data_IF_800448279200
#
_entry.id   IF_800448279200
#
_cell.length_a   1.000
_cell.length_b   1.000
_cell.length_c   1.000
_cell.angle_alpha   90.00
_cell.angle_beta   90.00
_cell.angle_gamma   90.00
#
_symmetry.space_group_name_H-M   'P 1'
#
loop_
_entity.id
_entity.type
_entity.pdbx_description
1 polymer ?
#
# COMPACT_ATOMS: atom_id res chain seq x y z
N UNK A 1 -0.71 0.91 -5.74
CA UNK A 1 0.87 1.36 -6.61
C UNK A 1 2.00 2.63 -5.76
N UNK A 2 2.46 2.60 -6.50
CA UNK A 2 3.86 3.80 -5.78
C UNK A 2 4.64 3.98 -6.38
N UNK A 3 4.75 5.54 -6.46
CA UNK A 3 6.26 6.67 -7.15
C UNK A 3 7.34 5.97 -6.87
N UNK A 4 7.51 5.28 -5.50
CA UNK A 4 9.24 5.14 -5.07
C UNK A 4 9.15 3.55 -4.91
N UNK A 5 10.48 3.21 -6.04
CA UNK A 5 10.90 2.41 -6.16
C UNK A 5 11.69 1.89 -5.52
N UNK A 6 12.52 2.17 -3.67
CA UNK A 6 13.06 2.28 -2.89
C UNK A 6 12.56 1.36 -2.02
N UNK A 7 10.93 0.89 -2.00
CA UNK A 7 9.83 0.42 -1.24
C UNK A 7 9.85 -1.17 -1.61
N UNK A 8 10.01 -1.25 -2.82
CA UNK A 8 10.08 -3.02 -3.45
C UNK A 8 10.91 -3.57 -2.55
N UNK A 9 10.56 -4.97 -2.21
CA UNK A 9 11.45 -6.04 -1.77
C UNK A 9 11.87 -7.18 -3.14
N UNK A 10 11.44 -7.11 -4.29
CA UNK A 10 10.99 -7.62 -5.28
C UNK A 10 10.65 -6.87 -6.54
N UNK A 11 11.37 -6.89 -7.69
CA UNK A 11 11.22 -5.66 -8.95
C UNK A 11 11.37 -6.28 -10.34
N UNK A 12 10.61 -6.26 -10.73
CA UNK A 12 10.75 -6.70 -12.30
C UNK A 12 9.90 -5.06 -13.76
N UNK A 13 11.06 -4.90 -14.06
CA UNK A 13 10.75 -3.76 -14.90
C UNK A 13 9.84 -4.48 -16.11
N UNK A 14 9.06 -3.34 -16.40
CA UNK A 14 8.00 -3.89 -17.44
C UNK A 14 8.38 -3.37 -18.68
N UNK A 15 8.45 -4.02 -19.31
CA UNK A 15 9.01 -3.86 -20.88
C UNK A 15 7.66 -3.31 -21.80
N UNK A 16 6.09 -3.43 -21.55
CA UNK A 16 5.28 -3.26 -21.78
C UNK A 16 5.13 -1.83 -22.13
N UNK A 17 4.59 -1.01 -23.10
CA UNK A 17 4.25 0.64 -22.90
C UNK A 17 2.97 0.46 -22.31
N UNK A 18 2.94 -0.10 -21.11
CA UNK A 18 1.11 0.40 -19.72
C UNK A 18 1.93 1.38 -19.12
N UNK A 19 -0.07 1.92 -19.31
CA UNK A 19 0.15 3.49 -19.01
C UNK A 19 -0.85 3.44 -17.94
N UNK A 20 -1.59 4.15 -17.44
CA UNK A 20 -2.47 4.25 -15.63
C UNK A 20 -2.98 5.91 -15.96
N UNK A 21 -3.97 6.07 -16.01
CA UNK A 21 -4.34 7.31 -15.61
C UNK A 21 -4.51 7.64 -14.14
N UNK A 22 -3.61 8.49 -13.94
CA UNK A 22 -3.62 9.18 -12.73
C UNK A 22 -4.68 10.31 -11.88
N UNK A 23 -4.64 10.99 -10.71
CA UNK A 23 -5.60 11.77 -10.44
C UNK A 23 -5.50 13.18 -10.98
N UNK A 24 -4.59 13.51 -11.40
CA UNK A 24 -4.20 14.65 -12.27
C UNK A 24 -5.00 14.58 -13.73
N UNK A 25 -5.28 13.73 -14.06
CA UNK A 25 -5.99 13.24 -15.02
C UNK A 25 -4.65 12.76 -16.59
N UNK A 26 -3.58 12.84 -15.97
CA UNK A 26 -2.12 12.82 -16.76
C UNK A 26 -2.51 11.05 -17.10
N UNK A 27 -1.50 11.00 -18.00
CA UNK A 27 -1.16 9.18 -18.19
C UNK A 27 -0.03 9.42 -17.91
N UNK A 28 0.39 8.41 -16.48
CA UNK A 28 1.94 7.46 -16.12
C UNK A 28 1.97 6.23 -16.77
N UNK A 29 3.73 6.41 -17.36
CA UNK A 29 4.08 5.14 -17.78
C UNK A 29 4.19 3.97 -16.40
N UNK A 30 3.78 2.78 -16.01
CA UNK A 30 3.89 1.75 -15.71
C UNK A 30 5.34 0.94 -15.69
N UNK A 31 6.59 1.61 -15.05
CA UNK A 31 7.81 1.30 -15.13
C UNK A 31 8.12 -0.34 -14.43
N UNK A 32 7.41 -0.78 -13.83
CA UNK A 32 7.87 -1.94 -13.20
C UNK A 32 6.56 -2.70 -12.09
N UNK A 33 6.27 -3.78 -11.89
CA UNK A 33 6.33 -4.54 -10.43
C UNK A 33 6.65 -5.17 -9.80
N UNK A 34 6.35 -5.56 -8.87
CA UNK A 34 6.85 -6.29 -7.68
C UNK A 34 6.16 -6.62 -6.37
N UNK A 35 7.08 -6.72 -5.32
CA UNK A 35 6.56 -6.89 -3.71
C UNK A 35 6.54 -6.06 -3.12
N UNK A 36 5.92 -5.54 -2.34
CA UNK A 36 6.19 -4.41 -0.99
C UNK A 36 5.52 -5.29 0.57
N UNK A 37 6.42 -5.07 1.07
CA UNK A 37 6.25 -5.85 2.45
C UNK A 37 6.28 -5.10 3.31
N UNK A 38 5.06 -4.61 3.88
CA UNK A 38 3.76 -3.71 4.98
C UNK A 38 4.22 -4.00 6.19
N UNK A 39 4.35 -5.61 6.80
CA UNK A 39 4.33 -5.66 8.00
C UNK A 39 5.10 -7.41 7.97
N UNK A 40 5.04 -8.17 9.42
CA UNK A 40 5.30 -9.42 9.26
C UNK A 40 4.17 -10.42 8.83
N UNK A 41 2.97 -9.92 8.67
CA UNK A 41 1.56 -10.53 7.92
C UNK A 41 0.97 -10.41 7.08
N UNK A 42 1.54 -9.00 6.40
CA UNK A 42 1.26 -8.17 5.16
C UNK A 42 2.33 -7.85 4.40
N UNK A 43 1.96 -8.60 3.51
CA UNK A 43 2.93 -8.65 1.85
C UNK A 43 2.39 -8.05 1.03
N UNK A 44 1.94 -7.26 -0.30
CA UNK A 44 2.02 -7.01 -1.39
C UNK A 44 2.30 -7.53 -2.14
N UNK A 45 1.84 -8.25 -3.17
CA UNK A 45 2.08 -8.59 -4.57
C UNK A 45 1.79 -7.68 -5.50
N UNK A 46 2.16 -8.08 -6.98
CA UNK A 46 1.75 -7.01 -7.91
C UNK A 46 1.69 -5.95 -7.52
N UNK A 47 2.50 -4.81 -7.32
CA UNK A 47 2.63 -3.50 -6.43
C UNK A 47 3.04 -3.05 -8.24
N UNK A 48 2.39 -2.26 -8.96
CA UNK A 48 2.99 -0.96 -9.78
C UNK A 48 3.71 -0.14 -9.07
N UNK A 49 4.62 0.11 -10.19
CA UNK A 49 5.79 1.37 -9.91
C UNK A 49 5.41 2.43 -10.99
N UNK A 50 4.83 3.64 -10.54
CA UNK A 50 4.16 4.57 -11.77
C UNK A 50 5.28 5.81 -10.93
N UNK A 51 6.37 6.13 -11.75
CA UNK A 51 6.72 7.05 -11.56
C UNK A 51 6.33 8.40 -11.10
N UNK A 52 5.64 8.99 -11.82
CA UNK A 52 4.36 10.49 -11.65
C UNK A 52 3.57 10.00 -10.31
N UNK A 53 3.40 9.28 -9.82
CA UNK A 53 2.14 8.93 -8.61
C UNK A 53 2.65 9.91 -7.05
N UNK A 54 2.34 10.95 -6.44
CA UNK A 54 2.71 11.83 -5.58
C UNK A 54 2.14 11.13 -4.33
N UNK A 55 1.63 10.03 -4.63
CA UNK A 55 0.91 8.90 -3.50
C UNK A 55 0.60 7.80 -4.00
N UNK A 56 1.34 6.93 -2.73
CA UNK A 56 1.11 5.40 -2.57
C UNK A 56 -0.15 4.84 -2.34
N UNK A 57 -0.89 4.32 -3.50
CA UNK A 57 -2.35 3.58 -3.50
C UNK A 57 -2.54 2.25 -3.36
N UNK A 58 -3.01 1.85 -1.67
CA UNK A 58 -3.47 0.61 -1.76
C UNK A 58 -5.11 0.37 -2.04
N UNK A 59 -5.25 -0.82 -3.06
CA UNK A 59 -6.45 -1.27 -3.56
C UNK A 59 -6.99 -1.90 -2.57
N UNK A 60 -7.98 -1.69 -2.04
CA UNK A 60 -8.89 -2.71 -0.83
C UNK A 60 -9.63 -4.07 -1.73
N UNK A 61 -9.48 -3.85 -2.90
CA UNK A 61 -10.40 -5.11 -3.61
C UNK A 61 -9.18 -5.98 -3.69
N UNK A 62 -8.22 -5.42 -4.13
CA UNK A 62 -6.93 -6.32 -4.42
C UNK A 62 -6.26 -6.79 -3.20
N UNK A 63 -6.23 -6.35 -2.47
CA UNK A 63 -5.96 -6.79 -0.94
C UNK A 63 -7.03 -7.80 -0.56
N UNK A 64 -8.29 -7.42 -0.38
CA UNK A 64 -9.25 -8.63 0.31
C UNK A 64 -9.10 -9.90 -0.42
N UNK A 65 -9.02 -9.81 -1.45
CA UNK A 65 -8.93 -11.32 -2.93
C UNK A 65 -7.87 -11.81 -2.56
N UNK A 66 -6.47 -10.80 -2.20
CA UNK A 66 -5.31 -11.77 -2.15
C UNK A 66 -5.00 -12.26 -0.94
N UNK A 67 -5.22 -11.92 0.26
CA UNK A 67 -4.77 -12.24 1.03
C UNK A 67 -6.59 -12.44 2.20
N UNK A 68 -7.52 -12.83 1.41
CA UNK A 68 -8.94 -13.30 2.24
C UNK A 68 -9.26 -13.24 3.54
N UNK A 69 -9.07 -11.22 3.50
CA UNK A 69 -9.35 -10.43 4.54
C UNK A 69 -10.63 -9.43 4.20
N UNK A 70 -11.36 -9.02 5.50
CA UNK A 70 -12.36 -8.16 5.24
C UNK A 70 -11.37 -6.56 5.76
N UNK A 71 -12.25 -5.81 5.56
CA UNK A 71 -11.58 -4.33 5.69
C UNK A 71 -12.83 -3.56 6.61
N UNK A 72 -12.13 -3.11 7.54
CA UNK A 72 -13.59 -2.74 8.59
C UNK A 72 -13.43 -1.03 9.06
N UNK A 73 -13.85 -0.56 8.01
CA UNK A 73 -13.82 1.49 8.46
C UNK A 73 -14.88 2.34 9.79
N UNK A 74 -14.01 2.49 10.00
CA UNK A 74 -14.98 3.51 11.19
C UNK A 74 -14.27 4.89 10.79
N UNK A 75 -14.82 5.71 12.16
CA UNK A 75 -14.27 7.31 11.53
C UNK A 75 -13.16 7.55 11.67
N UNK A 76 -12.45 7.00 12.42
CA UNK A 76 -10.58 7.06 13.01
C UNK A 76 -9.49 5.77 12.49
N UNK A 77 -10.37 5.12 11.73
CA UNK A 77 -9.08 4.04 11.56
C UNK A 77 -10.21 2.81 10.29
N UNK A 78 -9.12 2.37 10.10
CA UNK A 78 -9.43 0.93 8.92
C UNK A 78 -8.61 -0.23 9.54
N UNK A 79 -9.01 -1.05 9.53
CA UNK A 79 -8.55 -2.37 10.05
C UNK A 79 -8.81 -3.34 9.09
N UNK A 80 -7.33 -4.32 8.39
CA UNK A 80 -7.46 -5.17 7.61
C UNK A 80 -7.61 -6.37 8.78
N UNK A 81 -8.45 -7.61 8.58
CA UNK A 81 -8.57 -8.85 9.37
C UNK A 81 -8.40 -10.00 8.52
N UNK A 82 -8.07 -10.94 8.80
CA UNK A 82 -8.02 -12.18 8.27
C UNK A 82 -8.91 -12.78 8.56
N UNK A 83 -9.76 -13.67 7.55
CA UNK A 83 -11.39 -14.17 7.51
C UNK A 83 -10.46 -15.56 8.22
N UNK A 84 -9.19 -16.62 7.91
CA UNK A 84 -9.18 -17.39 8.96
C UNK A 84 -8.97 -17.60 9.96
N UNK A 85 -8.38 -16.58 10.84
CA UNK A 85 -7.85 -16.73 11.57
C UNK A 85 -8.60 -15.63 12.66
N UNK A 86 -8.91 -14.51 11.88
CA UNK A 86 -10.04 -13.57 12.48
C UNK A 86 -8.96 -12.37 13.35
N UNK A 87 -7.39 -12.73 13.14
CA UNK A 87 -6.66 -11.74 13.58
C UNK A 87 -6.19 -10.57 12.68
N UNK A 88 -5.94 -9.02 13.26
CA UNK A 88 -5.99 -7.74 12.63
C UNK A 88 -4.95 -7.90 12.07
N UNK A 89 -4.32 -8.16 10.91
CA UNK A 89 -3.04 -8.29 9.64
C UNK A 89 -2.36 -7.02 9.22
N UNK A 90 -3.33 -5.95 9.56
CA UNK A 90 -2.60 -4.64 9.32
C UNK A 90 -3.66 -3.32 9.90
N UNK A 91 -3.51 -2.22 9.84
CA UNK A 91 -4.43 -1.01 9.97
C UNK A 91 -3.84 0.64 9.66
N UNK A 92 -4.92 1.38 9.06
CA UNK A 92 -4.43 2.53 8.76
C UNK A 92 -5.44 3.81 9.56
N UNK A 93 -4.75 4.72 9.93
CA UNK A 93 -5.37 5.92 10.78
C UNK A 93 -6.22 6.96 9.90
N UNK A 94 -7.17 7.25 9.96
CA UNK A 94 -7.83 8.55 8.97
C UNK A 94 -6.73 9.82 9.49
N UNK A 95 -6.57 10.12 8.36
CA UNK A 95 -5.52 11.87 8.57
C UNK A 95 -6.43 12.74 7.21
N UNK A 96 -7.00 13.40 7.16
CA UNK A 96 -7.39 14.79 6.21
C UNK A 96 -8.28 14.30 5.15
N UNK A 97 -9.11 12.61 5.71
CA UNK A 97 -10.11 12.39 4.98
C UNK A 97 -9.35 10.91 4.10
N UNK A 98 -8.48 10.51 4.20
CA UNK A 98 -7.75 9.29 3.97
C UNK A 98 -7.34 8.37 4.61
N UNK A 99 -6.69 7.02 4.84
CA UNK A 99 -6.57 5.84 5.97
C UNK A 99 -5.51 5.99 5.63
N UNK A 100 -4.35 6.58 6.37
CA UNK A 100 -3.12 6.31 5.78
C UNK A 100 -2.38 4.75 7.16
N UNK A 101 -1.88 3.99 6.18
CA UNK A 101 -1.03 2.85 6.89
C UNK A 101 -0.08 2.86 7.33
N UNK A 102 -0.43 2.20 8.89
CA UNK A 102 0.98 2.45 10.02
C UNK A 102 1.58 1.59 9.86
N UNK A 103 3.14 1.60 9.19
CA UNK A 103 4.46 0.68 9.58
C UNK A 103 4.66 0.48 10.97
N UNK A 104 4.37 -0.99 11.14
CA UNK A 104 4.21 -1.52 12.93
C UNK A 104 6.10 -1.74 12.92
N UNK A 105 6.53 -0.76 13.22
CA UNK A 105 7.70 -0.63 14.13
C UNK A 105 7.64 -1.73 15.42
N UNK A 106 7.74 -3.00 15.33
CA UNK A 106 8.13 -3.81 16.66
C UNK A 106 8.89 -3.25 17.51
N UNK A 107 8.25 -3.14 19.01
CA UNK A 107 8.75 -2.75 19.81
C UNK A 107 10.64 -3.06 19.94
N UNK A 108 11.15 -3.84 19.00
CA UNK A 108 12.73 -4.13 19.22
C UNK A 108 13.22 -3.35 17.79
N UNK A 109 14.63 -2.34 18.70
CA UNK A 109 15.63 -1.95 17.76
C UNK A 109 15.21 -0.65 17.45
N UNK A 110 15.33 0.35 18.09
CA UNK A 110 15.71 1.77 17.54
C UNK A 110 17.18 2.24 17.36
N UNK A 111 18.04 2.75 16.25
CA UNK A 111 17.94 4.25 16.86
C UNK A 111 17.15 5.16 15.81
N UNK A 112 16.89 6.00 16.40
CA UNK A 112 15.64 7.18 15.59
C UNK A 112 16.60 7.80 14.36
N UNK A 113 16.40 7.87 13.34
CA UNK A 113 16.64 8.87 12.45
C UNK A 113 14.89 9.13 11.63
N UNK A 114 14.63 10.62 11.23
CA UNK A 114 13.18 10.83 10.73
C UNK A 114 13.03 10.34 9.07
N UNK A 115 12.93 9.43 8.76
CA UNK A 115 13.14 8.55 7.14
C UNK A 115 11.65 9.21 7.25
N UNK A 116 11.47 9.55 5.65
CA UNK A 116 10.02 10.36 5.40
C UNK A 116 8.85 9.13 5.23
N UNK A 117 7.84 9.54 5.55
CA UNK A 117 6.93 8.13 6.20
C UNK A 117 6.55 8.31 4.84
N UNK A 118 6.55 6.68 4.18
CA UNK A 118 6.45 6.45 2.87
C UNK A 118 5.10 5.39 3.20
N UNK A 119 4.46 5.64 3.57
CA UNK A 119 2.84 5.54 3.47
C UNK A 119 2.20 5.29 2.33
N UNK A 120 1.06 4.11 2.42
CA UNK A 120 -0.14 3.68 1.42
C UNK A 120 -1.11 4.67 2.45
N UNK A 121 -1.79 5.38 1.30
CA UNK A 121 -3.44 5.95 1.40
C UNK A 121 -4.25 4.61 0.44
N UNK A 122 -5.80 4.36 1.59
CA UNK A 122 -5.93 3.30 1.11
C UNK A 122 -7.46 3.95 0.75
N UNK A 123 -7.45 3.15 -0.16
CA UNK A 123 -8.99 3.99 -1.21
C UNK A 123 -9.81 2.87 -1.94
N UNK A 124 -11.17 3.12 -1.58
CA UNK A 124 -12.29 2.09 -2.35
C UNK A 124 -12.73 3.23 -3.26
N UNK A 125 -12.65 2.64 -4.66
CA UNK A 125 -12.80 3.09 -5.32
C UNK A 125 -14.21 2.38 -5.63
N UNK A 126 -15.67 2.87 -5.91
CA UNK A 126 -16.40 2.30 -6.38
C UNK A 126 -16.98 2.10 -8.27
#
# INVERSE_FOLDING_TARGET
>A
MTGDATIFDTYSSCPNNLTVRIADGSLSKVAGTGSVVLSRDLTLNSVLLVPNLDCNLLSISKLTKEKRCITNFSSTHCEFQDLDSGKTIGNAEECSGLYILKERHDPQEQPQMTVGSNSFSVSCQK
#
